data_IF_477226490436
#
_entry.id   IF_477226490436
#
_cell.length_a   1.000
_cell.length_b   1.000
_cell.length_c   1.000
_cell.angle_alpha   90.00
_cell.angle_beta   90.00
_cell.angle_gamma   90.00
#
_symmetry.space_group_name_H-M   'P 1'
#
loop_
_entity.id
_entity.type
_entity.pdbx_description
1 polymer ?
#
# COMPACT_ATOMS: atom_id res chain seq x y z
N UNK A 1 5.03 6.69 9.34
CA UNK A 1 5.13 7.09 8.23
C UNK A 1 6.42 7.02 7.14
N UNK A 2 6.12 7.29 5.84
CA UNK A 2 7.35 6.96 5.26
C UNK A 2 7.90 8.48 4.82
N UNK A 3 9.29 9.11 5.53
CA UNK A 3 9.60 10.64 5.55
C UNK A 3 9.81 10.82 4.23
N UNK A 4 10.65 12.14 4.08
CA UNK A 4 11.06 12.40 2.78
C UNK A 4 12.27 11.57 2.30
N UNK A 5 13.05 11.11 3.01
CA UNK A 5 14.38 9.82 2.60
C UNK A 5 14.07 9.02 2.13
N UNK A 6 12.97 8.21 2.51
CA UNK A 6 12.21 7.00 2.17
C UNK A 6 12.48 6.07 3.29
N UNK A 7 13.13 6.97 4.46
CA UNK A 7 13.59 6.04 6.05
C UNK A 7 11.63 6.01 6.49
N UNK A 8 11.32 5.10 7.83
CA UNK A 8 10.63 5.19 8.45
C UNK A 8 10.72 5.71 9.70
N UNK A 9 9.24 6.64 10.26
CA UNK A 9 9.13 7.22 11.11
C UNK A 9 9.81 6.37 12.43
N UNK A 10 9.78 5.38 12.64
CA UNK A 10 9.47 4.57 13.76
C UNK A 10 11.15 3.34 13.87
N UNK A 11 11.66 3.29 14.27
CA UNK A 11 13.08 2.80 14.30
C UNK A 11 12.68 1.33 14.87
N UNK A 12 13.78 0.68 14.27
CA UNK A 12 14.14 -0.80 14.05
C UNK A 12 13.87 -1.40 14.91
N UNK A 13 13.92 -1.50 16.01
CA UNK A 13 13.14 -1.95 17.49
C UNK A 13 11.97 -2.16 17.83
N UNK A 14 11.38 -1.00 17.13
CA UNK A 14 9.48 -0.99 17.45
C UNK A 14 9.35 -1.81 16.14
N UNK A 15 10.08 -1.48 15.31
CA UNK A 15 8.88 -2.20 14.19
C UNK A 15 9.79 -3.29 14.02
N UNK A 16 10.51 -4.27 14.79
CA UNK A 16 10.41 -5.47 14.81
C UNK A 16 9.62 -5.85 15.73
N UNK A 17 8.84 -5.68 16.86
CA UNK A 17 7.76 -5.85 17.47
C UNK A 17 6.35 -5.76 16.88
N UNK A 18 5.96 -5.10 15.88
CA UNK A 18 5.09 -5.44 15.22
C UNK A 18 4.56 -5.90 14.31
N UNK A 19 3.44 -6.96 14.16
CA UNK A 19 2.65 -7.90 13.42
C UNK A 19 2.95 -7.58 12.13
N UNK A 20 2.03 -6.30 11.82
CA UNK A 20 1.76 -5.76 9.93
C UNK A 20 2.39 -4.52 10.51
N UNK A 21 3.15 -3.48 9.42
CA UNK A 21 3.67 -2.78 9.45
C UNK A 21 3.33 -2.20 7.93
N UNK A 22 2.03 -1.11 8.05
CA UNK A 22 1.89 0.15 7.09
C UNK A 22 2.90 1.15 6.96
N UNK A 23 2.81 1.75 5.50
CA UNK A 23 3.85 2.64 5.24
C UNK A 23 2.84 3.45 4.06
N UNK A 24 3.23 5.01 4.92
CA UNK A 24 2.75 5.45 3.82
C UNK A 24 3.38 6.74 3.41
N UNK A 25 2.80 7.78 2.69
CA UNK A 25 3.63 9.20 2.53
C UNK A 25 2.16 10.13 2.81
N UNK A 26 2.96 11.02 3.82
CA UNK A 26 1.68 11.72 4.62
C UNK A 26 2.50 13.76 4.27
N UNK A 27 3.73 13.75 3.70
CA UNK A 27 4.31 14.81 3.66
C UNK A 27 5.19 14.89 2.12
N UNK A 28 5.15 16.14 2.22
CA UNK A 28 5.97 16.60 0.89
C UNK A 28 5.90 15.89 -0.32
N UNK A 29 4.25 15.98 -0.89
CA UNK A 29 3.33 15.55 -1.79
C UNK A 29 4.01 16.35 -3.09
N UNK A 30 4.83 17.33 -3.32
CA UNK A 30 5.42 18.21 -4.59
C UNK A 30 6.49 17.44 -5.03
N UNK A 31 7.06 16.63 -4.60
CA UNK A 31 8.34 16.31 -4.82
C UNK A 31 8.40 16.07 -6.25
N UNK A 32 9.59 16.22 -6.86
CA UNK A 32 9.86 15.57 -8.17
C UNK A 32 9.56 14.30 -8.46
N UNK A 33 8.85 13.64 -9.25
CA UNK A 33 8.39 12.51 -9.53
C UNK A 33 9.48 11.34 -9.58
N UNK A 34 10.85 11.39 -10.04
CA UNK A 34 11.92 10.73 -9.92
C UNK A 34 12.31 10.73 -7.93
N UNK A 35 12.30 11.50 -7.58
CA UNK A 35 12.45 11.71 -5.99
C UNK A 35 11.51 11.01 -5.11
N UNK A 36 10.11 11.30 -5.48
CA UNK A 36 8.91 10.39 -4.65
C UNK A 36 9.15 8.94 -5.08
N UNK A 37 9.73 8.38 -6.69
CA UNK A 37 9.94 7.22 -6.84
C UNK A 37 10.48 6.38 -5.83
N UNK A 38 11.98 7.16 -6.04
CA UNK A 38 13.03 6.97 -5.14
C UNK A 38 12.72 6.77 -3.57
N UNK A 39 12.16 7.75 -3.02
CA UNK A 39 11.55 7.55 -1.97
C UNK A 39 10.32 6.46 -1.31
N UNK A 40 9.80 5.69 -2.52
CA UNK A 40 8.63 5.34 -1.80
C UNK A 40 9.61 3.71 -2.32
N UNK A 41 9.96 3.67 -3.35
CA UNK A 41 11.33 2.35 -3.29
C UNK A 41 11.90 2.59 -2.35
N UNK A 42 13.07 3.12 -1.81
CA UNK A 42 13.72 2.91 -0.48
C UNK A 42 12.87 2.70 0.48
N UNK A 43 11.95 2.83 0.93
CA UNK A 43 10.65 2.42 1.99
C UNK A 43 10.50 0.76 1.60
N UNK A 44 9.87 0.19 0.46
CA UNK A 44 9.58 -0.74 0.11
C UNK A 44 11.13 -1.70 0.12
N UNK A 45 12.06 -1.16 0.16
CA UNK A 45 13.07 -2.00 0.23
C UNK A 45 13.71 -2.20 1.27
N UNK A 46 13.39 -1.41 2.55
CA UNK A 46 13.77 -1.37 3.83
C UNK A 46 13.54 -2.81 4.47
N UNK A 47 13.09 -3.48 4.29
CA UNK A 47 12.80 -5.25 4.57
C UNK A 47 11.63 -4.90 5.90
N UNK A 48 11.08 -3.63 6.17
CA UNK A 48 10.16 -3.06 7.39
C UNK A 48 9.05 -3.07 6.79
N UNK A 49 8.49 -3.10 5.42
CA UNK A 49 6.99 -2.53 5.02
C UNK A 49 6.66 -3.44 4.74
N UNK A 50 5.05 -4.17 4.94
CA UNK A 50 4.28 -4.77 4.85
C UNK A 50 3.16 -4.47 3.53
N UNK A 51 2.75 -3.49 4.16
CA UNK A 51 1.59 -2.77 3.03
C UNK A 51 2.10 -1.08 3.04
N UNK A 52 1.96 -0.91 1.31
CA UNK A 52 1.95 0.42 0.82
C UNK A 52 0.89 0.75 0.98
N UNK A 53 0.24 1.94 2.00
CA UNK A 53 -1.22 2.16 2.21
C UNK A 53 -0.96 3.57 1.03
N UNK A 54 -2.44 4.06 0.61
CA UNK A 54 -2.80 4.60 0.09
C UNK A 54 -1.89 5.27 -0.90
N UNK A 55 -1.47 4.46 -2.15
CA UNK A 55 0.05 4.77 -3.15
C UNK A 55 0.16 6.20 -3.59
N UNK A 56 -0.93 6.96 -4.05
CA UNK A 56 -0.71 8.12 -4.55
C UNK A 56 -1.06 8.88 -3.85
N UNK A 57 -1.39 9.25 -2.52
CA UNK A 57 -1.95 10.19 -1.27
C UNK A 57 -2.80 10.74 -1.93
N UNK A 58 -3.87 10.76 -2.22
CA UNK A 58 -4.97 11.51 -3.46
C UNK A 58 -5.73 11.48 -2.31
N UNK A 59 -6.74 12.58 -2.17
CA UNK A 59 -7.97 12.92 -1.69
C UNK A 59 -8.87 13.82 -2.96
N UNK A 60 -9.88 12.94 -3.16
CA UNK A 60 -11.09 13.15 -4.21
C UNK A 60 -11.73 14.61 -3.64
N UNK A 61 -11.35 15.41 -4.64
CA UNK A 61 -11.70 16.84 -4.34
C UNK A 61 -11.18 17.63 -3.73
N UNK A 62 -10.06 17.14 -2.94
CA UNK A 62 -9.22 17.87 -2.47
C UNK A 62 -7.94 17.94 -2.32
N UNK A 63 -7.15 16.86 -2.84
CA UNK A 63 -5.60 16.59 -3.42
C UNK A 63 -5.30 15.90 -4.53
N UNK A 64 -4.95 15.82 -5.67
CA UNK A 64 -4.72 15.56 -6.60
C UNK A 64 -3.49 14.42 -5.97
N UNK A 65 -3.55 12.98 -6.68
CA UNK A 65 -2.10 12.31 -7.01
C UNK A 65 -0.59 13.03 -7.06
N UNK A 66 -0.04 12.79 -5.97
CA UNK A 66 1.33 12.73 -5.99
C UNK A 66 2.07 12.34 -7.76
N UNK A 67 2.90 12.62 -8.17
CA UNK A 67 3.38 11.66 -9.47
C UNK A 67 4.68 10.93 -9.34
N UNK A 68 4.81 9.73 -9.63
CA UNK A 68 5.84 8.56 -9.31
C UNK A 68 5.40 7.48 -10.69
N UNK A 69 7.00 7.11 -10.42
CA UNK A 69 7.01 5.71 -11.56
C UNK A 69 6.26 4.60 -10.71
N UNK A 70 5.02 4.28 -11.33
CA UNK A 70 3.94 3.59 -11.05
C UNK A 70 4.74 1.70 -11.50
N UNK A 71 5.39 1.68 -12.44
CA UNK A 71 6.27 0.50 -12.42
C UNK A 71 7.03 0.09 -12.04
N UNK A 72 8.25 1.06 -11.59
CA UNK A 72 9.36 0.94 -10.74
C UNK A 72 8.89 0.53 -9.71
N UNK A 73 7.47 1.07 -8.64
CA UNK A 73 7.43 0.87 -7.51
C UNK A 73 6.66 -0.72 -7.59
N UNK A 74 5.83 -0.88 -8.40
CA UNK A 74 5.26 -2.12 -8.45
C UNK A 74 6.15 -3.29 -8.86
N UNK A 75 7.05 -3.15 -9.42
CA UNK A 75 8.18 -4.44 -9.39
C UNK A 75 9.14 -4.29 -8.21
N UNK A 76 9.41 -3.37 -7.71
CA UNK A 76 9.61 -2.88 -6.18
C UNK A 76 9.18 -4.34 -5.22
N UNK A 77 7.58 -3.73 -5.11
CA UNK A 77 6.68 -4.31 -4.41
C UNK A 77 6.66 -5.96 -4.65
N UNK A 78 6.74 -6.35 -5.94
CA UNK A 78 6.51 -7.82 -6.33
C UNK A 78 7.72 -8.60 -5.56
N UNK A 79 9.31 -7.73 -6.19
CA UNK A 79 9.88 -8.25 -5.87
C UNK A 79 10.37 -8.29 -4.31
N UNK A 80 10.10 -7.33 -3.40
CA UNK A 80 10.24 -7.24 -1.95
C UNK A 80 9.20 -8.32 -1.22
N UNK A 81 8.04 -8.41 -1.96
CA UNK A 81 7.00 -8.87 -1.45
C UNK A 81 6.02 -7.89 -0.70
N UNK A 82 5.70 -6.89 -0.84
CA UNK A 82 5.32 -5.60 -0.37
C UNK A 82 3.75 -5.61 -1.00
N UNK A 83 2.84 -5.78 0.01
CA UNK A 83 1.26 -5.40 -0.73
C UNK A 83 1.01 -3.97 -0.94
N UNK A 84 0.05 -3.94 -1.79
CA UNK A 84 -0.81 -2.39 -2.38
C UNK A 84 -1.81 -2.19 -1.45
N UNK A 85 -2.12 -1.02 -0.86
CA UNK A 85 -3.37 -0.96 -0.43
C UNK A 85 -4.74 -0.07 -1.45
N UNK A 86 -5.43 -0.82 -1.66
CA UNK A 86 -6.96 -0.65 -2.00
C UNK A 86 -7.71 0.22 -0.79
N UNK A 87 -7.43 1.01 -0.76
CA UNK A 87 -7.73 2.12 0.71
C UNK A 87 -9.61 2.59 0.44
N UNK A 88 -10.28 1.72 0.82
CA UNK A 88 -11.81 1.42 0.50
C UNK A 88 -12.65 3.14 1.42
N UNK A 89 -11.92 3.82 2.14
CA UNK A 89 -12.30 5.07 2.75
C UNK A 89 -13.19 5.79 1.73
N UNK A 90 -14.23 6.30 1.24
CA UNK A 90 -14.56 7.06 0.09
C UNK A 90 -13.76 8.24 -0.57
N UNK A 91 -13.15 9.07 0.25
CA UNK A 91 -12.32 10.49 -0.74
C UNK A 91 -11.37 9.98 -0.94
N UNK A 92 -10.80 8.81 -0.51
CA UNK A 92 -9.14 8.08 -1.09
C UNK A 92 -9.66 7.27 -2.07
N UNK A 93 -10.42 6.31 -2.35
CA UNK A 93 -10.43 5.07 -3.39
C UNK A 93 -9.27 5.13 -4.16
N UNK A 94 -7.95 4.41 -2.91
CA UNK A 94 -6.77 4.30 -3.14
C UNK A 94 -5.71 3.56 -3.33
N UNK A 95 -5.38 2.46 -4.20
CA UNK A 95 -4.95 2.24 -5.43
C UNK A 95 -6.50 2.90 -6.03
N UNK A 96 -6.54 3.53 -7.52
CA UNK A 96 -7.62 3.06 -8.32
C UNK A 96 -7.46 1.59 -9.01
N UNK A 97 -8.95 1.32 -9.84
CA UNK A 97 -8.98 0.00 -10.44
C UNK A 97 -7.68 0.07 -11.62
N UNK A 98 -7.56 0.91 -12.17
CA UNK A 98 -6.60 0.85 -13.35
C UNK A 98 -5.23 0.48 -12.84
N UNK A 99 -4.33 1.41 -11.77
CA UNK A 99 -3.19 1.23 -11.17
C UNK A 99 -3.08 -0.99 -10.33
N UNK A 100 -4.38 -1.08 -9.59
CA UNK A 100 -4.60 -2.02 -9.25
C UNK A 100 -4.16 -3.07 -9.91
N UNK A 101 -4.72 -2.93 -11.02
CA UNK A 101 -4.66 -4.04 -11.91
C UNK A 101 -3.49 -4.24 -12.64
N UNK A 102 -2.72 -2.84 -13.33
CA UNK A 102 -1.30 -3.20 -13.26
C UNK A 102 -0.57 -3.95 -11.75
N UNK A 103 -1.17 -3.78 -10.83
CA UNK A 103 -0.03 -4.07 -9.66
C UNK A 103 -0.19 -5.75 -9.76
N UNK A 104 -1.60 -6.32 -10.38
CA UNK A 104 -1.48 -7.60 -10.40
C UNK A 104 -0.75 -8.61 -11.45
N UNK A 105 -0.41 -7.73 -12.77
CA UNK A 105 -0.24 -7.29 -13.69
C UNK A 105 1.83 -8.29 -13.79
N UNK A 106 2.09 -6.63 -12.58
CA UNK A 106 3.62 -7.36 -12.66
C UNK A 106 3.81 -8.52 -10.88
N UNK A 107 2.65 -9.06 -11.01
CA UNK A 107 2.63 -9.91 -9.15
C UNK A 107 2.46 -9.50 -8.28
N UNK A 108 2.56 -8.05 -8.10
CA UNK A 108 2.50 -7.47 -6.55
C UNK A 108 0.66 -7.79 -6.10
N UNK A 109 0.96 -8.03 -4.57
CA UNK A 109 -0.30 -8.30 -3.98
C UNK A 109 -1.11 -7.47 -3.59
N UNK A 110 -2.29 -7.19 -3.48
CA UNK A 110 -3.14 -5.89 -2.88
C UNK A 110 -4.10 -6.16 -1.09
N UNK A 111 -3.85 -5.37 -0.63
CA UNK A 111 -4.29 -5.51 0.32
C UNK A 111 -5.22 -4.52 0.58
N UNK A 112 -6.49 -4.86 0.86
CA UNK A 112 -7.89 -3.76 0.91
C UNK A 112 -7.68 -3.46 2.78
N UNK A 113 -8.18 -2.51 2.61
CA UNK A 113 -8.96 -1.93 4.28
C UNK A 113 -9.95 -0.99 4.04
N UNK A 114 -10.10 -0.35 5.17
CA UNK A 114 -11.17 1.08 5.09
C UNK A 114 -10.47 2.36 5.62
N UNK A 115 -9.50 2.14 6.47
CA UNK A 115 -9.24 3.32 6.54
C UNK A 115 -9.92 4.39 8.29
N UNK A 116 -10.71 2.91 8.71
CA UNK A 116 -11.76 3.14 9.62
C UNK A 116 -10.97 4.24 10.74
N UNK A 117 -11.76 5.30 11.17
CA UNK A 117 -11.47 6.46 12.44
C UNK A 117 -12.87 6.08 13.26
N UNK A 118 -14.07 5.21 12.68
CA UNK A 118 -15.16 5.10 13.40
C UNK A 118 -15.61 3.60 13.06
N UNK A 119 -16.59 3.40 13.91
CA UNK A 119 -17.35 1.82 13.29
C UNK A 119 -17.75 1.85 12.11
N UNK A 120 -18.74 2.99 11.58
CA UNK A 120 -19.61 2.97 10.74
C UNK A 120 -18.90 2.93 9.34
N UNK A 121 -17.60 2.77 9.30
CA UNK A 121 -16.36 3.50 8.31
C UNK A 121 -16.25 1.93 8.03
N UNK A 122 -16.54 0.96 8.74
CA UNK A 122 -15.91 -0.66 8.28
C UNK A 122 -16.90 -0.84 7.01
N UNK A 123 -17.99 -0.08 7.15
CA UNK A 123 -19.28 -0.47 5.92
C UNK A 123 -18.56 0.16 4.51
N UNK A 124 -17.68 0.92 4.62
CA UNK A 124 -16.68 0.89 3.21
C UNK A 124 -16.43 -0.01 2.63
N UNK A 125 -16.34 -1.20 2.58
CA UNK A 125 -15.20 -2.49 2.67
C UNK A 125 -15.64 -2.75 1.12
N UNK A 126 -17.09 -2.47 1.15
CA UNK A 126 -17.83 -3.22 -0.28
C UNK A 126 -16.87 -1.82 -1.31
N UNK A 127 -16.61 -0.70 -1.40
CA UNK A 127 -16.04 0.56 -2.54
C UNK A 127 -14.93 -0.64 -2.56
N UNK A 128 -13.98 -0.59 -1.45
CA UNK A 128 -12.59 -1.46 -2.10
C UNK A 128 -12.73 -2.72 -2.89
N UNK A 129 -14.07 -3.46 -2.28
CA UNK A 129 -14.14 -5.07 -3.02
C UNK A 129 -14.45 -4.39 -4.74
N UNK A 130 -15.43 -3.32 -4.73
CA UNK A 130 -15.55 -3.11 -5.98
C UNK A 130 -14.43 -2.50 -6.95
N UNK A 131 -13.55 -2.07 -6.79
CA UNK A 131 -12.60 -1.74 -6.89
C UNK A 131 -11.96 -2.55 -7.00
N UNK A 132 -11.24 -3.78 -6.47
CA UNK A 132 -10.72 -5.01 -6.63
C UNK A 132 -11.40 -5.72 -8.31
N UNK A 133 -12.75 -5.69 -7.75
CA UNK A 133 -13.63 -6.19 -8.93
C UNK A 133 -13.50 -5.69 -10.19
N UNK A 134 -13.14 -4.13 -10.32
CA UNK A 134 -13.69 -3.62 -11.41
C UNK A 134 -11.77 -3.83 -12.15
N UNK A 135 -10.53 -4.19 -11.42
CA UNK A 135 -9.58 -4.38 -11.76
C UNK A 135 -9.03 -5.86 -12.00
N UNK A 136 -10.23 -6.81 -12.02
CA UNK A 136 -10.38 -8.18 -12.16
C UNK A 136 -9.23 -8.78 -11.33
N UNK A 137 -9.20 -8.37 -10.26
CA UNK A 137 -8.24 -9.43 -8.86
C UNK A 137 -9.32 -10.51 -8.54
N UNK A 138 -8.36 -11.08 -8.64
CA UNK A 138 -9.43 -12.85 -7.92
C UNK A 138 -8.65 -13.16 -6.26
N UNK A 139 -9.42 -13.71 -5.51
CA UNK A 139 -8.88 -13.65 -4.22
C UNK A 139 -7.44 -14.04 -4.04
N UNK A 140 -6.76 -15.13 -4.75
CA UNK A 140 -5.23 -15.46 -4.62
C UNK A 140 -4.60 -13.87 -4.71
N UNK A 141 -5.07 -12.60 -5.07
CA UNK A 141 -4.61 -11.59 -5.24
C UNK A 141 -4.42 -10.35 -4.16
N UNK A 142 -5.37 -11.01 -3.25
CA UNK A 142 -5.43 -9.77 -2.04
C UNK A 142 -5.29 -10.58 -0.81
N UNK A 143 -4.59 -10.41 -0.19
CA UNK A 143 -3.92 -11.12 1.12
C UNK A 143 -5.13 -11.22 2.57
N UNK A 144 -5.64 -10.31 2.11
CA UNK A 144 -7.25 -10.41 3.27
C UNK A 144 -7.96 -11.53 2.70
N UNK A 145 -7.97 -12.12 1.98
CA UNK A 145 -8.51 -13.56 1.79
C UNK A 145 -7.94 -14.71 2.37
N UNK A 146 -6.79 -14.79 2.77
CA UNK A 146 -5.70 -15.79 2.64
C UNK A 146 -5.69 -16.12 4.23
N UNK A 147 -5.81 -17.40 4.75
CA UNK A 147 -5.79 -17.81 5.94
C UNK A 147 -4.35 -17.01 6.95
N UNK A 148 -4.86 -16.86 8.20
CA UNK A 148 -4.40 -16.15 9.34
C UNK A 148 -2.78 -16.56 9.00
N UNK A 149 -2.56 -18.02 9.15
CA UNK A 149 -1.12 -18.39 9.41
C UNK A 149 -0.15 -18.14 8.07
N UNK A 150 -1.27 -17.98 6.79
CA UNK A 150 -0.31 -17.85 5.28
C UNK A 150 -0.20 -16.24 5.53
N UNK A 151 -1.06 -15.32 5.82
CA UNK A 151 -0.93 -14.00 5.93
C UNK A 151 0.36 -13.35 6.57
N UNK A 152 0.64 -14.21 8.06
CA UNK A 152 1.60 -14.05 8.96
C UNK A 152 2.97 -14.61 8.37
N UNK A 153 2.89 -15.45 7.65
CA UNK A 153 4.16 -15.47 6.88
C UNK A 153 4.56 -14.62 5.74
N UNK A 154 3.58 -13.89 5.13
CA UNK A 154 3.83 -12.66 4.13
C UNK A 154 4.46 -11.80 4.72
N UNK A 155 4.07 -11.15 5.89
CA UNK A 155 4.27 -10.31 6.91
C UNK A 155 5.43 -10.41 7.52
N UNK A 156 5.93 -11.51 7.97
CA UNK A 156 7.21 -11.97 8.77
C UNK A 156 8.28 -12.35 7.99
N UNK A 157 8.43 -12.39 6.79
CA UNK A 157 9.17 -12.94 6.06
C UNK A 157 10.36 -12.11 5.60
N UNK A 158 10.19 -10.72 5.93
CA UNK A 158 11.05 -9.42 5.75
C UNK A 158 12.09 -9.38 6.73
N UNK A 159 12.03 -9.59 8.01
CA UNK A 159 12.46 -9.37 9.15
C UNK A 159 13.96 -9.36 8.99
N UNK A 160 15.01 -8.26 9.15
CA UNK A 160 16.25 -8.72 9.46
C UNK A 160 16.89 -9.02 10.74
#
# INVERSE_FOLDING_TARGET
>A
DILGEGVLDLDAGILGELDVIVGSVHSRFGLPPAEMTERLVAALASGYVDVLAHPTGRLLGQREAYQFDLEAVLDCAARVGVALEINAYPQRLDLNDVMARAAKEHGAKIAINTDAHATYQFGFMKYGVGTARRAWLEPEDVINTWECSRLLEFVRRKRP
#
